data_IF_935145931866
#
_entry.id   IF_935145931866
#
_cell.length_a   1.000
_cell.length_b   1.000
_cell.length_c   1.000
_cell.angle_alpha   90.00
_cell.angle_beta   90.00
_cell.angle_gamma   90.00
#
_symmetry.space_group_name_H-M   'P 1'
#
loop_
_entity.id
_entity.type
_entity.pdbx_description
1 polymer ?
#
# COMPACT_ATOMS: atom_id res chain seq x y z
N UNK A 1 -4.56 12.58 -6.65
CA UNK A 1 -3.46 13.02 -5.44
C UNK A 1 -4.65 12.92 -3.95
N UNK A 2 -5.62 13.66 -3.85
CA UNK A 2 -6.49 14.02 -2.91
C UNK A 2 -7.04 12.38 -2.39
N UNK A 3 -8.09 12.03 -3.28
CA UNK A 3 -8.63 10.80 -3.21
C UNK A 3 -7.90 9.68 -2.76
N UNK A 4 -6.23 9.47 -3.41
CA UNK A 4 -5.71 8.57 -2.66
C UNK A 4 -5.05 8.76 -1.52
N UNK A 5 -4.94 10.10 -0.88
CA UNK A 5 -4.33 10.26 0.44
C UNK A 5 -5.66 10.25 1.18
N UNK A 6 -6.60 10.41 1.02
CA UNK A 6 -8.22 9.66 2.12
C UNK A 6 -8.20 8.74 1.92
N UNK A 7 -8.12 7.74 0.82
CA UNK A 7 -8.36 6.33 1.17
C UNK A 7 -6.93 6.25 1.89
N UNK A 8 -5.59 6.34 1.39
CA UNK A 8 -4.21 5.73 2.70
C UNK A 8 -4.67 6.17 3.93
N UNK A 9 -5.40 7.38 4.39
CA UNK A 9 -5.77 7.73 5.73
C UNK A 9 -7.16 6.49 6.56
N UNK A 10 -8.00 6.53 5.39
CA UNK A 10 -8.89 5.40 5.97
C UNK A 10 -8.19 4.11 6.61
N UNK A 11 -7.60 3.91 5.18
CA UNK A 11 -6.59 2.74 5.31
C UNK A 11 -5.85 2.57 7.15
N UNK A 12 -5.29 3.33 6.98
CA UNK A 12 -4.22 3.49 8.53
C UNK A 12 -5.66 3.90 9.56
N UNK A 13 -6.22 4.40 9.83
CA UNK A 13 -7.31 4.63 10.54
C UNK A 13 -7.92 3.35 11.06
N UNK A 14 -8.79 2.40 10.01
CA UNK A 14 -8.72 0.63 10.32
C UNK A 14 -7.48 -0.19 10.62
N UNK A 15 -6.51 0.26 10.25
CA UNK A 15 -5.78 -0.86 10.71
C UNK A 15 -5.14 -0.45 12.02
N UNK A 16 -5.13 1.00 12.68
CA UNK A 16 -5.90 1.33 13.86
C UNK A 16 -6.22 1.14 14.68
N UNK A 17 -7.80 1.46 14.63
CA UNK A 17 -8.85 0.98 15.42
C UNK A 17 -8.74 -0.26 15.56
N UNK A 18 -8.93 -1.07 14.02
CA UNK A 18 -8.70 -2.84 14.24
C UNK A 18 -8.13 -3.48 15.18
N UNK A 19 -6.61 -2.90 15.54
CA UNK A 19 -5.60 -3.56 15.84
C UNK A 19 -5.46 -3.52 17.31
N UNK A 20 -5.49 -2.17 17.25
CA UNK A 20 -4.94 -1.59 18.97
C UNK A 20 -6.10 -1.17 19.70
N UNK A 21 -7.02 -0.93 19.20
CA UNK A 21 -8.71 -0.20 19.90
C UNK A 21 -9.70 -1.72 20.25
N UNK A 22 -10.30 -1.29 21.10
CA UNK A 22 -11.48 -2.11 21.73
C UNK A 22 -10.80 -3.04 22.57
N UNK A 23 -11.71 -4.23 23.20
CA UNK A 23 -11.37 -5.14 23.80
C UNK A 23 -10.28 -6.03 24.37
N UNK A 24 -9.27 -6.48 24.79
CA UNK A 24 -7.88 -7.28 24.80
C UNK A 24 -8.80 -8.55 24.73
N UNK A 25 -7.95 -9.16 23.63
CA UNK A 25 -8.84 -10.69 23.53
C UNK A 25 -7.98 -11.99 24.77
N UNK A 26 -8.88 -12.41 25.84
CA UNK A 26 -8.05 -13.32 26.68
C UNK A 26 -7.20 -13.76 26.50
N UNK A 27 -7.06 -13.88 25.38
CA UNK A 27 -5.36 -14.91 25.08
C UNK A 27 -4.15 -13.89 24.98
N UNK A 28 -4.40 -12.62 24.89
CA UNK A 28 -3.41 -11.84 24.84
C UNK A 28 -3.53 -11.67 26.55
N UNK A 29 -3.52 -12.11 27.62
CA UNK A 29 -3.70 -11.44 28.94
C UNK A 29 -2.57 -10.98 29.53
N UNK A 30 -1.56 -12.53 29.09
CA UNK A 30 -0.18 -12.11 29.93
C UNK A 30 1.04 -12.57 29.06
N UNK A 31 0.91 -11.49 27.73
CA UNK A 31 1.72 -11.35 26.88
C UNK A 31 3.15 -10.76 27.34
N UNK A 32 4.73 -10.22 26.75
CA UNK A 32 5.54 -9.39 27.33
C UNK A 32 4.88 -8.30 26.57
N UNK A 33 5.93 -7.02 27.44
CA UNK A 33 5.76 -6.14 26.73
C UNK A 33 6.69 -6.13 25.43
N UNK A 34 7.50 -4.87 24.11
CA UNK A 34 7.56 -5.57 23.51
C UNK A 34 9.37 -5.31 24.02
N UNK A 35 10.01 -5.85 23.76
CA UNK A 35 11.96 -6.05 24.26
C UNK A 35 12.19 -4.56 23.96
N UNK A 36 13.34 -4.17 24.69
CA UNK A 36 13.80 -2.83 24.72
C UNK A 36 14.08 -2.40 23.15
N UNK A 37 15.06 -3.11 22.97
CA UNK A 37 15.67 -3.06 21.18
C UNK A 37 14.55 -2.67 19.97
N UNK A 38 13.48 -3.55 20.14
CA UNK A 38 12.23 -3.23 19.27
C UNK A 38 11.72 -1.73 19.32
N UNK A 39 11.52 -1.37 20.78
CA UNK A 39 11.06 0.19 21.54
C UNK A 39 12.23 0.96 20.98
N UNK A 40 14.04 1.00 20.98
CA UNK A 40 14.79 1.87 19.87
C UNK A 40 15.10 1.83 19.29
N UNK A 41 14.66 1.02 18.30
CA UNK A 41 14.71 0.90 16.97
C UNK A 41 13.57 1.62 16.21
N UNK A 42 12.14 1.30 17.34
CA UNK A 42 10.88 2.36 16.71
C UNK A 42 11.51 3.24 17.15
N UNK A 43 11.77 4.17 18.03
CA UNK A 43 12.19 5.84 18.46
C UNK A 43 13.12 5.86 18.02
N UNK A 44 14.04 5.83 17.44
CA UNK A 44 15.25 6.01 16.41
C UNK A 44 14.18 6.61 14.41
N UNK A 45 13.69 5.72 14.17
CA UNK A 45 12.67 5.71 13.16
C UNK A 45 11.75 6.87 13.39
N UNK A 46 11.00 7.10 14.61
CA UNK A 46 10.19 8.20 14.85
C UNK A 46 10.91 9.33 15.24
N UNK A 47 11.76 9.56 15.59
CA UNK A 47 12.84 10.73 15.54
C UNK A 47 13.64 11.10 13.90
N UNK A 48 13.90 10.11 13.48
CA UNK A 48 13.97 10.30 11.71
C UNK A 48 12.93 11.11 11.05
N UNK A 49 11.78 10.36 11.02
CA UNK A 49 10.72 11.07 10.57
C UNK A 49 10.52 12.51 10.86
N UNK A 50 10.26 12.79 12.32
CA UNK A 50 9.63 14.01 13.38
C UNK A 50 11.07 14.83 12.47
N UNK A 51 12.23 14.39 12.25
CA UNK A 51 13.41 15.49 12.05
C UNK A 51 13.08 15.85 10.33
N UNK A 52 12.76 14.90 9.59
CA UNK A 52 12.60 15.46 8.14
C UNK A 52 11.08 15.83 8.18
N UNK A 53 10.26 15.91 8.58
CA UNK A 53 9.22 16.58 8.49
C UNK A 53 9.23 17.82 8.96
N UNK A 54 9.93 18.16 10.29
CA UNK A 54 10.42 19.71 10.39
C UNK A 54 10.89 20.35 9.64
N UNK A 55 12.41 19.85 9.22
CA UNK A 55 13.66 20.43 8.13
C UNK A 55 13.32 19.34 7.04
N UNK A 56 12.56 20.00 6.33
CA UNK A 56 12.29 19.32 4.66
C UNK A 56 13.30 19.57 4.07
N UNK A 57 13.90 20.87 3.84
CA UNK A 57 14.81 21.44 3.23
C UNK A 57 16.29 20.31 3.03
N UNK A 58 16.59 19.80 4.28
CA UNK A 58 17.70 18.53 4.40
C UNK A 58 17.40 17.59 3.12
N UNK A 59 16.24 17.40 2.91
CA UNK A 59 15.95 15.64 2.18
C UNK A 59 15.75 16.57 0.56
N UNK A 60 15.25 18.12 0.76
CA UNK A 60 15.43 18.54 -1.07
C UNK A 60 16.88 18.66 -1.05
N UNK A 61 18.10 19.21 -0.19
CA UNK A 61 19.06 19.35 -0.63
C UNK A 61 20.27 18.01 -1.10
N UNK A 62 19.92 16.55 0.13
CA UNK A 62 20.17 15.20 -0.15
C UNK A 62 19.51 14.63 -2.11
N UNK A 63 18.74 15.27 -2.41
CA UNK A 63 17.96 14.97 -3.82
C UNK A 63 18.64 16.41 -5.05
N UNK A 64 18.67 17.04 -4.53
CA UNK A 64 19.00 18.49 -5.36
C UNK A 64 20.07 17.73 -6.26
N UNK A 65 21.23 16.98 -6.55
CA UNK A 65 21.72 17.03 -7.32
C UNK A 65 21.51 15.59 -8.02
N UNK A 66 20.21 14.31 -8.20
CA UNK A 66 19.59 13.82 -8.92
C UNK A 66 18.81 14.54 -9.54
N UNK A 67 17.76 15.91 -8.97
CA UNK A 67 16.99 17.03 -9.58
C UNK A 67 17.57 17.34 -11.24
N UNK A 68 18.89 18.34 -10.50
CA UNK A 68 20.09 18.32 -11.52
C UNK A 68 20.27 17.88 -12.86
N UNK A 69 20.62 17.00 -12.14
CA UNK A 69 20.88 15.67 -13.22
C UNK A 69 19.96 15.28 -14.61
N UNK A 70 18.27 15.44 -13.82
CA UNK A 70 17.49 14.77 -14.87
C UNK A 70 16.85 16.24 -15.10
N UNK A 71 18.03 17.71 -15.26
CA UNK A 71 17.51 18.87 -15.77
C UNK A 71 16.40 19.44 -15.37
N UNK A 72 15.65 19.27 -14.31
CA UNK A 72 14.69 19.97 -13.39
C UNK A 72 15.46 21.13 -12.72
N UNK A 73 14.61 21.76 -12.57
CA UNK A 73 14.65 23.11 -11.81
C UNK A 73 14.66 22.77 -10.01
N UNK A 74 15.61 22.85 -9.03
CA UNK A 74 15.29 22.31 -7.29
C UNK A 74 14.28 23.44 -7.44
N UNK A 75 13.65 23.31 -6.31
CA UNK A 75 12.70 24.36 -5.46
C UNK A 75 13.85 25.05 -4.50
N UNK A 76 13.02 25.96 -4.26
CA UNK A 76 13.50 27.22 -3.57
C UNK A 76 13.27 26.69 -1.96
N UNK A 77 14.58 26.41 -1.35
CA UNK A 77 14.27 26.41 -0.32
C UNK A 77 14.97 26.81 1.15
N UNK A 78 14.56 26.70 2.12
CA UNK A 78 15.92 26.85 3.30
C UNK A 78 15.87 25.76 4.39
N UNK A 79 16.45 25.46 5.17
CA UNK A 79 16.74 24.34 6.36
C UNK A 79 15.01 24.11 6.57
N UNK A 80 14.16 25.02 7.00
CA UNK A 80 13.21 24.05 8.05
C UNK A 80 12.09 24.94 6.67
N UNK A 81 12.34 25.36 6.08
CA UNK A 81 10.85 25.92 5.02
C UNK A 81 11.18 25.56 3.42
N UNK A 82 10.12 25.37 2.43
CA UNK A 82 9.88 25.24 1.44
C UNK A 82 9.27 26.51 0.25
N UNK A 83 9.44 26.53 -0.40
CA UNK A 83 8.81 27.98 -0.96
C UNK A 83 8.28 27.67 -3.06
N UNK A 84 7.73 27.89 -2.61
CA UNK A 84 6.62 27.78 -4.44
C UNK A 84 6.07 29.25 -4.68
N UNK A 85 6.02 29.36 -5.85
CA UNK A 85 5.59 30.10 -6.33
C UNK A 85 3.84 30.57 -6.00
N UNK A 86 2.83 28.96 -5.52
CA UNK A 86 1.74 29.04 -5.24
C UNK A 86 1.80 29.38 -3.31
N UNK A 87 2.86 29.23 -2.66
CA UNK A 87 2.84 29.44 -1.27
C UNK A 87 4.41 28.99 -0.65
N UNK A 88 3.92 28.93 0.70
CA UNK A 88 5.30 28.65 1.35
C UNK A 88 5.11 27.46 2.82
N UNK A 89 6.03 26.38 2.79
CA UNK A 89 5.36 25.55 3.79
C UNK A 89 6.41 25.59 4.74
N UNK A 90 6.02 26.13 5.85
CA UNK A 90 7.28 26.49 6.98
C UNK A 90 7.20 25.00 8.10
N UNK A 91 7.98 23.94 8.16
CA UNK A 91 7.88 22.72 8.66
C UNK A 91 8.15 23.19 9.90
N UNK A 92 9.51 23.67 10.60
CA UNK A 92 9.82 23.72 11.64
C UNK A 92 8.55 24.92 12.64
N UNK A 93 7.97 25.37 12.01
CA UNK A 93 6.79 25.99 12.73
C UNK A 93 5.94 25.36 12.94
N UNK A 94 5.32 24.54 12.25
CA UNK A 94 4.58 23.70 11.97
C UNK A 94 4.49 22.78 13.12
N UNK A 95 5.89 22.36 13.27
CA UNK A 95 6.72 21.36 14.35
C UNK A 95 5.75 22.05 15.75
N UNK A 96 7.02 23.04 16.15
CA UNK A 96 6.64 23.42 17.02
C UNK A 96 5.23 24.08 17.51
N UNK A 97 4.42 24.56 17.10
CA UNK A 97 2.82 25.16 16.96
C UNK A 97 2.11 23.32 17.23
N UNK A 98 2.27 21.83 16.69
CA UNK A 98 1.70 20.61 17.34
C UNK A 98 2.49 20.69 18.64
N UNK A 99 3.84 20.74 18.45
CA UNK A 99 4.28 20.71 20.20
C UNK A 99 3.45 21.46 20.96
N UNK A 100 3.37 22.70 20.85
CA UNK A 100 2.87 23.61 21.85
C UNK A 100 1.30 23.04 22.24
N UNK A 101 0.51 23.00 20.73
CA UNK A 101 -0.54 22.98 21.13
C UNK A 101 -0.80 21.37 21.61
N UNK A 102 -0.41 20.49 21.44
CA UNK A 102 -0.47 18.79 22.36
C UNK A 102 0.10 18.71 23.73
N UNK A 103 1.00 20.15 23.97
CA UNK A 103 1.67 19.94 25.26
C UNK A 103 0.43 21.04 26.11
N UNK A 104 -0.13 21.89 25.65
CA UNK A 104 -1.23 22.57 26.18
C UNK A 104 -2.55 22.10 26.07
N UNK A 105 -2.95 21.30 25.67
CA UNK A 105 -4.40 20.20 25.21
C UNK A 105 -3.72 19.03 26.84
N UNK A 106 -2.82 18.70 27.06
CA UNK A 106 -2.54 17.51 27.50
C UNK A 106 -2.48 18.10 29.38
N UNK A 107 -2.07 19.62 29.31
CA UNK A 107 -2.57 20.24 30.33
C UNK A 107 -3.71 20.64 31.15
N UNK A 108 -4.12 21.11 29.97
CA UNK A 108 -5.79 21.06 30.36
C UNK A 108 -6.02 20.11 30.57
N UNK A 109 -6.34 18.68 30.12
CA UNK A 109 -6.58 17.72 30.23
C UNK A 109 -6.38 17.36 31.70
N UNK A 110 -5.02 17.45 32.50
CA UNK A 110 -4.61 16.80 33.52
C UNK A 110 -5.00 17.33 34.73
N UNK A 111 -5.49 18.97 34.49
CA UNK A 111 -6.38 20.19 35.67
C UNK A 111 -7.55 20.05 35.46
N UNK A 112 -8.45 19.64 34.36
CA UNK A 112 -9.48 19.60 34.53
C UNK A 112 -10.15 18.50 33.98
N UNK A 113 -9.97 17.18 33.97
CA UNK A 113 -10.81 16.60 33.47
C UNK A 113 -10.65 15.57 35.31
N UNK A 114 -12.26 15.15 35.12
CA UNK A 114 -12.27 14.15 36.43
C UNK A 114 -12.13 12.98 35.83
N UNK A 115 -11.06 12.24 36.30
CA UNK A 115 -10.98 10.72 35.56
C UNK A 115 -11.57 9.95 36.36
N UNK A 116 -12.54 9.16 35.93
CA UNK A 116 -12.84 7.53 36.60
C UNK A 116 -12.48 6.61 35.38
N UNK A 117 -11.79 5.79 36.03
CA UNK A 117 -11.94 4.60 35.31
C UNK A 117 -12.34 3.56 35.24
N UNK A 118 -13.47 3.18 34.21
CA UNK A 118 -14.76 2.18 33.79
C UNK A 118 -13.95 1.24 33.33
N UNK A 119 -14.75 -0.41 33.65
CA UNK A 119 -14.33 -1.44 32.76
C UNK A 119 -14.39 -1.29 31.32
N UNK A 120 -13.83 -1.59 30.39
CA UNK A 120 -14.22 -2.31 29.13
C UNK A 120 -15.26 -2.96 28.57
N UNK A 121 -15.68 -3.20 29.75
CA UNK A 121 -16.82 -4.29 29.12
C UNK A 121 -18.25 -3.25 29.57
N UNK A 122 -18.19 -2.56 30.63
CA UNK A 122 -19.26 -1.09 30.92
C UNK A 122 -19.46 -0.19 29.60
N UNK A 123 -19.47 -0.73 28.71
CA UNK A 123 -19.69 0.29 27.38
C UNK A 123 -20.91 -0.05 26.75
N UNK A 124 -21.58 1.04 26.35
CA UNK A 124 -22.72 1.39 25.74
C UNK A 124 -23.23 -0.14 24.83
N UNK A 125 -24.09 -0.68 25.09
CA UNK A 125 -24.56 -2.09 24.18
C UNK A 125 -26.34 -2.04 24.17
N UNK A 126 -26.78 -0.55 24.22
CA UNK A 126 -28.13 -0.07 24.13
C UNK A 126 -29.07 -0.93 25.11
N UNK A 127 -28.46 -1.29 26.77
CA UNK A 127 -28.88 -1.67 28.08
C UNK A 127 -28.76 -3.09 28.32
N UNK A 128 -27.68 -3.75 27.37
CA UNK A 128 -27.40 -5.46 27.46
C UNK A 128 -26.28 -5.34 28.49
N UNK A 129 -26.06 -5.95 29.24
CA UNK A 129 -25.15 -6.53 29.78
C UNK A 129 -24.03 -7.13 28.73
N UNK A 130 -22.77 -6.40 28.48
CA UNK A 130 -21.50 -6.97 27.75
C UNK A 130 -21.26 -8.26 29.20
N UNK A 131 -20.90 -9.39 28.45
CA UNK A 131 -19.80 -10.31 28.76
C UNK A 131 -19.24 -10.14 28.57
N UNK A 132 -17.69 -10.98 29.00
CA UNK A 132 -16.68 -11.03 28.31
C UNK A 132 -16.49 -11.98 27.38
N UNK A 133 -17.47 -12.54 26.47
CA UNK A 133 -17.02 -13.58 25.78
C UNK A 133 -17.70 -12.74 24.21
N UNK A 134 -18.52 -11.77 24.70
CA UNK A 134 -18.86 -11.39 23.13
C UNK A 134 -18.12 -10.35 22.40
N UNK A 135 -18.06 -10.45 21.47
CA UNK A 135 -17.23 -9.87 20.83
C UNK A 135 -18.14 -8.21 19.94
N UNK A 136 -17.35 -7.24 20.50
CA UNK A 136 -18.48 -6.07 20.48
C UNK A 136 -17.73 -4.97 20.38
N UNK A 137 -16.02 -5.53 19.69
CA UNK A 137 -14.83 -4.80 19.17
C UNK A 137 -15.36 -5.16 17.25
N UNK A 138 -15.77 -3.76 17.06
CA UNK A 138 -15.83 -3.95 14.84
C UNK A 138 -14.76 -4.01 14.60
N UNK A 139 -14.39 -4.69 13.94
CA UNK A 139 -12.89 -5.02 12.89
C UNK A 139 -13.28 -5.93 11.43
N UNK A 140 -14.00 -6.50 11.88
CA UNK A 140 -14.29 -7.35 9.89
C UNK A 140 -15.17 -6.61 9.09
N UNK A 141 -14.60 -6.87 8.07
CA UNK A 141 -15.49 -6.00 6.98
C UNK A 141 -16.07 -4.37 7.13
N UNK A 142 -14.95 -3.73 7.73
CA UNK A 142 -14.87 -2.42 8.12
C UNK A 142 -15.59 -1.21 7.84
N UNK A 143 -15.15 -1.59 5.65
CA UNK A 143 -15.11 -0.83 5.24
C UNK A 143 -16.27 -1.29 3.80
N UNK A 144 -16.74 -2.59 4.29
CA UNK A 144 -18.44 -2.79 3.54
C UNK A 144 -18.82 -2.15 2.97
N UNK A 145 -19.44 -1.54 3.42
CA UNK A 145 -20.45 -0.45 2.33
C UNK A 145 -19.48 0.58 1.42
N UNK A 146 -18.35 0.72 1.04
CA UNK A 146 -17.18 1.20 -0.07
C UNK A 146 -17.19 -0.04 -0.85
N UNK A 147 -16.85 -1.60 -0.15
CA UNK A 147 -16.71 -2.71 -1.34
C UNK A 147 -18.17 -2.56 -1.91
N UNK A 148 -19.04 -2.47 -1.46
CA UNK A 148 -20.72 -2.70 -2.08
C UNK A 148 -20.83 -1.99 -3.27
N UNK A 149 -20.46 -0.93 -2.64
CA UNK A 149 -20.85 0.56 -3.76
C UNK A 149 -19.43 0.75 -4.63
N UNK A 150 -18.76 0.41 -4.60
CA UNK A 150 -17.49 0.85 -5.57
C UNK A 150 -17.39 -1.22 -6.04
N UNK A 151 -18.22 -2.03 -5.72
CA UNK A 151 -17.87 -3.30 -6.18
C UNK A 151 -17.66 -3.70 -7.73
N UNK A 152 -18.10 -2.71 -8.58
CA UNK A 152 -17.99 -2.83 -10.10
C UNK A 152 -16.35 -2.76 -10.34
N UNK A 153 -16.03 -1.80 -9.93
CA UNK A 153 -14.66 -1.33 -10.43
C UNK A 153 -13.18 -2.41 -9.26
N UNK A 154 -13.47 -2.20 -7.92
CA UNK A 154 -13.28 -3.05 -7.05
C UNK A 154 -12.89 -4.80 -8.09
N UNK A 155 -14.03 -5.50 -8.81
CA UNK A 155 -13.88 -6.67 -9.34
C UNK A 155 -12.75 -6.19 -10.27
N UNK A 156 -12.27 -5.47 -11.13
CA UNK A 156 -11.08 -5.53 -11.64
C UNK A 156 -9.83 -5.75 -11.04
N UNK A 157 -9.15 -6.46 -11.07
CA UNK A 157 -8.20 -7.26 -10.25
C UNK A 157 -6.73 -7.87 -11.17
N UNK A 158 -5.88 -6.79 -11.49
CA UNK A 158 -4.58 -6.75 -12.13
C UNK A 158 -3.95 -8.84 -11.63
N UNK A 159 -4.44 -9.54 -10.85
CA UNK A 159 -4.10 -10.82 -10.29
C UNK A 159 -4.60 -11.65 -11.56
N UNK A 160 -5.94 -11.05 -11.68
CA UNK A 160 -7.10 -11.89 -12.73
C UNK A 160 -6.65 -11.74 -13.80
N UNK A 161 -6.61 -10.13 -14.53
CA UNK A 161 -5.47 -10.34 -15.37
C UNK A 161 -3.96 -10.64 -15.72
N UNK A 162 -3.58 -10.90 -14.96
CA UNK A 162 -2.08 -11.48 -15.07
C UNK A 162 -2.15 -13.24 -15.17
N UNK A 163 -3.12 -13.80 -14.10
CA UNK A 163 -3.37 -14.98 -14.39
C UNK A 163 -3.83 -15.57 -16.24
N UNK A 164 -5.17 -14.37 -16.56
CA UNK A 164 -5.29 -14.41 -17.90
C UNK A 164 -4.63 -14.80 -18.70
N UNK A 165 -3.14 -13.74 -18.47
CA UNK A 165 -2.63 -14.02 -19.31
C UNK A 165 -1.46 -15.39 -19.61
N UNK A 166 -1.25 -15.60 -18.34
CA UNK A 166 -0.36 -16.67 -17.81
C UNK A 166 -0.96 -17.90 -18.69
N UNK A 167 -2.61 -18.06 -18.22
CA UNK A 167 -3.04 -19.16 -18.94
C UNK A 167 -2.89 -18.99 -20.31
N UNK A 168 -3.54 -17.76 -20.92
CA UNK A 168 -2.81 -17.75 -22.53
C UNK A 168 -1.69 -18.38 -23.15
N UNK A 169 -0.43 -18.40 -22.48
CA UNK A 169 0.83 -18.60 -22.72
C UNK A 169 0.52 -20.35 -22.53
N UNK A 170 0.09 -20.92 -21.49
CA UNK A 170 0.15 -22.17 -20.90
C UNK A 170 -0.50 -22.51 -22.07
N UNK A 171 -1.53 -22.43 -22.28
CA UNK A 171 -2.52 -23.29 -23.56
C UNK A 171 -1.89 -22.85 -25.03
N UNK A 172 -1.28 -22.09 -25.41
CA UNK A 172 -0.23 -21.65 -26.29
C UNK A 172 1.22 -22.59 -26.19
N UNK A 173 1.16 -22.53 -25.31
CA UNK A 173 2.46 -23.49 -25.21
C UNK A 173 1.94 -25.10 -25.08
N UNK A 174 1.20 -25.51 -24.72
CA UNK A 174 0.42 -26.74 -24.65
C UNK A 174 -0.17 -27.12 -26.33
N UNK A 175 -0.43 -26.14 -27.05
CA UNK A 175 -0.77 -25.99 -28.43
C UNK A 175 0.50 -26.58 -29.31
N UNK A 176 1.86 -25.48 -29.23
CA UNK A 176 2.95 -25.75 -29.70
C UNK A 176 3.55 -27.21 -29.10
N UNK A 177 3.42 -27.89 -28.06
CA UNK A 177 3.86 -28.90 -27.65
C UNK A 177 2.82 -29.98 -28.06
N UNK A 178 1.81 -29.89 -28.81
CA UNK A 178 1.63 -30.51 -29.42
C UNK A 178 2.07 -30.88 -30.80
N UNK A 179 2.42 -30.25 -31.41
CA UNK A 179 3.57 -30.22 -32.83
C UNK A 179 4.35 -31.70 -32.40
N UNK A 180 4.80 -31.40 -31.49
CA UNK A 180 6.29 -32.65 -30.67
C UNK A 180 5.57 -33.50 -30.66
N UNK A 181 5.16 -34.65 -31.30
CA UNK A 181 4.50 -35.80 -31.22
C UNK A 181 5.36 -37.08 -30.79
N UNK A 182 6.88 -36.87 -31.20
CA UNK A 182 7.67 -37.90 -31.25
C UNK A 182 7.74 -39.02 -31.72
N UNK A 183 6.72 -39.07 -33.44
CA UNK A 183 6.27 -40.35 -34.62
C UNK A 183 7.19 -39.88 -35.21
N UNK A 184 8.41 -40.65 -35.64
CA UNK A 184 8.78 -39.97 -37.34
C UNK A 184 8.07 -39.77 -38.45
N UNK A 185 7.32 -40.30 -38.51
CA UNK A 185 6.51 -39.94 -40.18
C UNK A 185 5.57 -38.79 -39.52
N UNK A 186 5.54 -38.54 -38.99
CA UNK A 186 4.75 -36.75 -38.53
C UNK A 186 5.57 -35.79 -38.96
N UNK A 187 6.92 -36.24 -38.10
CA UNK A 187 7.65 -34.96 -39.04
C UNK A 187 8.55 -34.71 -40.38
N UNK A 188 8.16 -36.70 -41.43
CA UNK A 188 8.54 -36.55 -42.56
C UNK A 188 7.10 -35.35 -43.18
N UNK A 189 5.51 -35.91 -43.08
CA UNK A 189 5.15 -34.93 -43.83
C UNK A 189 5.02 -33.42 -43.07
N UNK A 190 5.60 -33.18 -42.28
CA UNK A 190 5.79 -31.48 -41.64
C UNK A 190 7.31 -31.42 -42.98
N UNK A 191 7.95 -31.71 -42.82
CA UNK A 191 9.19 -31.56 -44.20
C UNK A 191 8.47 -31.68 -45.67
N UNK A 192 7.71 -32.71 -46.10
CA UNK A 192 7.35 -32.55 -47.10
C UNK A 192 6.26 -31.34 -47.43
N UNK A 193 5.43 -31.05 -46.55
CA UNK A 193 4.26 -29.66 -46.17
C UNK A 193 4.99 -28.84 -46.65
N UNK A 194 6.01 -28.50 -46.20
CA UNK A 194 7.12 -27.20 -46.17
C UNK A 194 7.89 -26.94 -47.71
N UNK A 195 8.12 -28.27 -47.84
CA UNK A 195 9.07 -28.27 -49.39
C UNK A 195 8.13 -28.03 -50.33
N UNK A 196 6.67 -28.16 -50.49
CA UNK A 196 5.51 -28.15 -51.15
C UNK A 196 5.42 -26.88 -51.22
N UNK A 197 5.08 -26.12 -50.25
CA UNK A 197 5.21 -24.80 -49.86
C UNK A 197 6.37 -23.46 -50.33
N UNK A 198 7.04 -24.25 -50.51
CA UNK A 198 8.45 -23.54 -50.83
C UNK A 198 8.76 -23.76 -52.74
N UNK A 199 8.21 -24.88 -53.14
CA UNK A 199 8.12 -24.65 -54.18
C UNK A 199 6.79 -23.79 -54.87
N UNK A 200 6.20 -24.02 -54.38
CA UNK A 200 4.53 -23.68 -54.90
C UNK A 200 5.03 -21.51 -54.84
N UNK A 201 5.70 -21.16 -53.87
CA UNK A 201 6.56 -19.71 -53.28
C UNK A 201 7.24 -19.48 -54.38
N UNK A 202 8.45 -19.98 -54.55
CA UNK A 202 9.32 -20.30 -55.80
C UNK A 202 8.22 -20.35 -57.43
N UNK A 203 7.72 -21.03 -57.86
CA UNK A 203 7.05 -20.87 -58.88
C UNK A 203 5.96 -19.52 -58.96
N UNK A 204 5.54 -19.22 -57.73
CA UNK A 204 4.87 -17.88 -57.90
C UNK A 204 5.17 -16.70 -58.01
N UNK A 205 6.60 -16.46 -57.65
CA UNK A 205 7.51 -15.51 -58.00
C UNK A 205 8.67 -15.27 -58.96
N UNK A 206 8.32 -16.53 -59.83
CA UNK A 206 9.46 -16.12 -60.95
C UNK A 206 10.79 -16.74 -60.53
N UNK A 207 10.69 -18.21 -61.16
CA UNK A 207 12.25 -18.48 -60.86
C UNK A 207 13.45 -18.05 -61.20
N UNK A 208 14.54 -18.01 -60.76
CA UNK A 208 15.65 -17.34 -61.13
C UNK A 208 15.85 -16.42 -62.40
N UNK A 209 16.16 -15.05 -62.39
CA UNK A 209 16.64 -14.72 -63.18
C UNK A 209 17.99 -14.83 -63.47
#
# INVERSE_FOLDING_TARGET
>A
MFAASTTAFLYSYRFIHGVFFGKRMPSLKNIKEAPFVNILSSTILMLALLFIGMFPGWVVDFFSPAIKFLGFKVMVHTFGTLSTPLGNFIGFLVGIVFIIAGLFATIVSLFFSRKMRVSSIDTYSSGEALTEETPYHYSSNFYLFIQRDFSGFLRLSARKFYFSIARFIENSAQGLRRIYTGNGQVYIWYVIIVWIGLIIGFLYKGGFK
#
